data_IF_838713617188
#
_entry.id   IF_838713617188
#
_cell.length_a   1.000
_cell.length_b   1.000
_cell.length_c   1.000
_cell.angle_alpha   90.00
_cell.angle_beta   90.00
_cell.angle_gamma   90.00
#
_symmetry.space_group_name_H-M   'P 1'
#
loop_
_entity.id
_entity.type
_entity.pdbx_description
1 polymer ?
#
# COMPACT_ATOMS: atom_id res chain seq x y z
N UNK A 1 30.95 9.19 37.44
CA UNK A 1 31.57 8.46 36.73
C UNK A 1 31.66 7.05 36.51
N UNK A 2 31.32 6.28 35.49
CA UNK A 2 31.00 4.63 35.53
C UNK A 2 32.39 4.19 36.10
N UNK A 3 32.57 3.43 36.53
CA UNK A 3 34.07 2.63 37.09
C UNK A 3 33.59 0.98 36.17
N UNK A 4 34.66 1.03 35.90
CA UNK A 4 34.84 -0.02 34.89
C UNK A 4 34.59 -1.56 35.44
N UNK A 5 34.75 -1.70 36.81
CA UNK A 5 34.64 -2.83 37.57
C UNK A 5 32.94 -3.00 38.23
N UNK A 6 32.20 -1.74 37.95
CA UNK A 6 30.87 -2.07 38.11
C UNK A 6 29.90 -2.02 37.07
N UNK A 7 31.26 -2.16 35.27
CA UNK A 7 30.47 -2.39 33.92
C UNK A 7 30.90 -3.72 33.66
N UNK A 8 31.99 -4.03 34.20
CA UNK A 8 32.83 -5.44 33.68
C UNK A 8 31.37 -6.32 34.03
N UNK A 9 30.55 -6.64 34.76
CA UNK A 9 29.27 -7.69 35.02
C UNK A 9 28.55 -7.06 34.20
N UNK A 10 28.21 -6.42 33.78
CA UNK A 10 27.35 -6.09 32.61
C UNK A 10 27.57 -6.60 31.40
N UNK A 11 29.05 -6.86 30.96
CA UNK A 11 29.81 -7.04 30.05
C UNK A 11 29.47 -8.52 30.19
N UNK A 12 28.93 -9.52 29.20
CA UNK A 12 28.69 -10.85 28.58
C UNK A 12 30.25 -11.21 28.24
N UNK A 13 30.42 -12.61 29.00
CA UNK A 13 32.16 -12.97 28.55
C UNK A 13 31.69 -13.28 27.70
N UNK A 14 32.69 -12.74 26.70
CA UNK A 14 33.43 -12.66 25.16
C UNK A 14 34.60 -13.97 24.95
N UNK A 15 34.68 -14.05 26.11
CA UNK A 15 36.04 -15.04 26.02
C UNK A 15 35.82 -16.13 25.11
N UNK A 16 36.95 -15.76 23.87
CA UNK A 16 35.35 -16.88 22.68
C UNK A 16 34.98 -16.65 21.23
N UNK A 17 34.99 -15.56 21.20
CA UNK A 17 33.93 -14.70 20.05
C UNK A 17 35.49 -14.04 19.72
N UNK A 18 36.40 -14.29 20.18
CA UNK A 18 37.49 -13.12 19.71
C UNK A 18 38.70 -13.46 19.43
N UNK A 19 39.30 -13.94 18.35
CA UNK A 19 40.84 -14.22 18.14
C UNK A 19 41.89 -13.64 17.58
N UNK A 20 43.02 -13.18 17.92
CA UNK A 20 43.81 -12.11 17.48
C UNK A 20 43.08 -11.05 17.17
N UNK A 21 41.92 -10.88 18.24
CA UNK A 21 41.48 -9.51 18.08
C UNK A 21 40.30 -9.33 16.89
N UNK A 22 40.31 -10.52 16.21
CA UNK A 22 38.99 -10.41 15.17
C UNK A 22 37.97 -11.39 15.70
N UNK A 23 36.62 -10.85 15.71
CA UNK A 23 35.64 -11.45 15.71
C UNK A 23 35.42 -13.10 15.54
N UNK A 24 35.23 -14.15 15.54
CA UNK A 24 35.04 -15.78 15.12
C UNK A 24 33.90 -16.25 15.75
N UNK A 25 33.32 -15.48 15.28
CA UNK A 25 31.47 -15.96 15.25
C UNK A 25 30.80 -16.58 13.62
N UNK A 26 30.94 -18.04 14.04
CA UNK A 26 30.85 -18.93 13.49
C UNK A 26 28.95 -18.93 12.77
N UNK A 27 28.81 -17.71 13.38
CA UNK A 27 26.73 -17.57 12.90
C UNK A 27 27.08 -16.22 12.30
N UNK A 28 28.07 -15.45 11.40
CA UNK A 28 27.77 -14.34 10.91
C UNK A 28 26.62 -14.51 10.00
N UNK A 29 25.87 -13.06 10.08
CA UNK A 29 24.68 -12.59 9.53
C UNK A 29 25.37 -12.73 8.03
N UNK A 30 25.44 -13.20 6.99
CA UNK A 30 25.87 -13.33 5.89
C UNK A 30 24.62 -13.05 4.70
N UNK A 31 24.68 -11.82 3.96
CA UNK A 31 23.25 -12.12 2.73
C UNK A 31 24.30 -12.93 1.76
N UNK A 32 23.25 -13.17 0.73
CA UNK A 32 23.70 -13.44 -0.52
C UNK A 32 24.70 -12.40 -1.24
N UNK A 33 25.46 -12.95 -2.52
CA UNK A 33 26.01 -11.92 -3.43
C UNK A 33 25.26 -11.78 -4.63
N UNK A 34 23.81 -12.13 -4.33
CA UNK A 34 23.08 -11.81 -5.97
C UNK A 34 23.09 -10.22 -5.83
N UNK A 35 22.73 -9.58 -6.95
CA UNK A 35 22.33 -8.71 -7.37
C UNK A 35 21.37 -7.94 -6.50
N UNK A 36 20.08 -8.32 -5.87
CA UNK A 36 19.25 -7.65 -4.85
C UNK A 36 20.17 -7.76 -3.79
N UNK A 37 21.11 -7.99 -3.20
CA UNK A 37 22.04 -7.83 -2.09
C UNK A 37 23.23 -6.78 -2.28
N UNK A 38 23.66 -6.71 -3.84
CA UNK A 38 25.10 -6.27 -4.01
C UNK A 38 24.98 -4.69 -4.04
N UNK A 39 26.32 -4.38 -4.14
CA UNK A 39 26.38 -2.69 -4.53
C UNK A 39 25.84 -1.88 -3.46
N UNK A 40 24.33 -1.06 -4.34
CA UNK A 40 23.70 0.12 -4.15
C UNK A 40 22.47 -0.50 -3.62
N UNK A 41 22.26 -2.15 -3.19
CA UNK A 41 21.13 -2.68 -2.64
C UNK A 41 21.49 -3.31 -1.70
N UNK A 42 22.89 -3.02 -1.25
CA UNK A 42 23.12 -3.88 0.18
C UNK A 42 22.08 -3.64 1.13
N UNK A 43 22.13 -4.60 1.91
CA UNK A 43 21.03 -4.52 3.22
C UNK A 43 21.70 -2.97 3.72
N UNK A 44 20.60 -2.62 4.53
CA UNK A 44 21.08 -0.97 4.95
C UNK A 44 21.03 -1.46 6.70
N UNK A 45 19.78 -1.48 7.13
CA UNK A 45 19.17 -2.40 8.13
C UNK A 45 19.47 -1.16 9.52
N UNK A 46 19.99 0.07 9.48
CA UNK A 46 19.85 1.28 10.07
C UNK A 46 18.69 1.26 10.72
N UNK A 47 18.54 1.76 12.33
CA UNK A 47 17.60 2.40 12.93
C UNK A 47 18.22 3.85 13.39
N UNK A 48 17.91 5.02 13.45
CA UNK A 48 18.48 5.75 14.09
C UNK A 48 18.02 7.49 13.80
N UNK A 49 18.42 8.02 14.67
CA UNK A 49 18.76 9.61 14.44
C UNK A 49 19.07 10.55 14.30
N UNK A 50 19.39 11.87 13.30
CA UNK A 50 20.56 12.57 13.08
C UNK A 50 19.58 14.05 13.65
N UNK A 51 19.89 14.75 14.13
CA UNK A 51 19.41 16.33 14.42
C UNK A 51 20.36 17.12 13.68
N UNK A 52 19.51 18.46 13.07
CA UNK A 52 20.00 19.41 12.51
C UNK A 52 21.04 18.88 11.10
N UNK A 53 20.80 18.35 10.15
CA UNK A 53 21.02 18.04 8.97
C UNK A 53 22.16 18.74 8.23
N UNK A 54 23.56 18.86 8.07
CA UNK A 54 24.25 19.09 7.49
C UNK A 54 22.95 19.51 5.85
N UNK A 55 23.32 21.28 5.53
CA UNK A 55 22.58 21.58 4.32
C UNK A 55 23.30 22.54 3.44
N UNK A 56 23.34 22.07 2.43
CA UNK A 56 23.97 23.42 1.04
C UNK A 56 22.59 24.45 0.90
N UNK A 57 22.92 25.67 0.96
CA UNK A 57 21.60 26.37 0.85
C UNK A 57 21.12 26.82 1.12
N UNK A 58 19.80 27.14 1.68
CA UNK A 58 18.65 27.55 2.46
C UNK A 58 17.06 26.63 2.90
N UNK A 59 17.23 25.87 3.34
CA UNK A 59 15.75 25.35 3.41
C UNK A 59 14.70 26.93 4.15
N UNK A 60 13.58 26.75 3.32
CA UNK A 60 12.41 28.13 3.53
C UNK A 60 11.92 28.00 4.37
N UNK A 61 12.08 28.91 5.50
CA UNK A 61 11.01 29.31 6.70
C UNK A 61 10.16 28.72 6.91
N UNK A 62 9.38 28.70 6.06
CA UNK A 62 7.56 28.71 5.74
C UNK A 62 7.56 27.43 5.85
N UNK A 63 8.68 26.52 5.47
CA UNK A 63 8.07 24.60 5.22
C UNK A 63 8.00 24.25 6.84
N UNK A 64 7.23 23.92 7.50
CA UNK A 64 6.83 23.36 8.70
C UNK A 64 5.85 21.77 8.59
N UNK A 65 6.66 20.61 7.75
CA UNK A 65 5.98 19.30 7.95
C UNK A 65 7.23 18.25 8.32
N UNK A 66 6.62 17.12 7.62
CA UNK A 66 7.53 15.99 7.99
C UNK A 66 7.46 15.25 6.37
N UNK A 67 8.30 14.96 5.41
CA UNK A 67 8.53 13.82 4.41
C UNK A 67 9.20 12.87 5.04
N UNK A 68 7.85 11.82 4.64
CA UNK A 68 7.72 10.56 4.82
C UNK A 68 7.80 9.68 3.71
N UNK A 69 8.50 8.32 4.08
CA UNK A 69 9.14 7.37 3.03
C UNK A 69 9.37 6.15 3.40
N UNK A 70 9.38 4.80 2.62
CA UNK A 70 9.22 4.01 3.17
C UNK A 70 10.35 3.13 1.93
N UNK A 71 11.38 2.33 2.74
CA UNK A 71 12.45 0.98 1.63
C UNK A 71 11.98 -0.30 2.13
N UNK A 72 12.30 -1.06 1.16
CA UNK A 72 12.39 -2.55 1.70
C UNK A 72 13.77 -2.57 1.60
N UNK A 73 13.64 -3.33 3.31
CA UNK A 73 15.35 -3.52 4.07
C UNK A 73 15.41 -4.70 4.60
N UNK A 74 15.80 -5.52 4.02
CA UNK A 74 15.61 -7.13 4.58
C UNK A 74 16.59 -7.18 5.97
N UNK A 75 15.90 -7.31 6.37
CA UNK A 75 16.52 -7.36 8.45
C UNK A 75 17.07 -9.01 8.51
N UNK A 76 17.15 -10.05 7.79
CA UNK A 76 17.74 -11.10 8.21
C UNK A 76 18.17 -11.65 6.98
N UNK A 77 19.45 -12.34 6.35
CA UNK A 77 19.34 -13.26 5.24
C UNK A 77 17.85 -13.78 4.75
N UNK A 78 17.36 -13.54 3.67
CA UNK A 78 16.25 -14.74 2.70
C UNK A 78 17.05 -16.04 2.79
N UNK A 79 15.76 -16.84 3.14
CA UNK A 79 15.74 -18.25 3.34
C UNK A 79 16.20 -18.54 1.96
N UNK A 80 15.87 -17.78 0.56
CA UNK A 80 16.46 -18.35 -0.60
C UNK A 80 17.19 -17.30 -1.59
N UNK A 81 18.13 -17.78 -1.55
CA UNK A 81 19.21 -16.58 -2.08
C UNK A 81 18.59 -15.62 -3.48
N UNK A 82 17.57 -16.11 -4.01
CA UNK A 82 17.29 -15.35 -4.98
C UNK A 82 15.88 -14.79 -4.68
N UNK A 83 15.73 -14.02 -3.52
CA UNK A 83 14.53 -13.52 -3.14
C UNK A 83 15.03 -12.36 -3.66
N UNK A 84 13.74 -10.95 -3.94
CA UNK A 84 13.61 -10.15 -4.40
C UNK A 84 13.40 -8.63 -3.52
N UNK A 85 13.94 -7.27 -4.18
CA UNK A 85 13.59 -6.19 -3.65
C UNK A 85 12.29 -5.92 -2.37
N UNK A 86 11.23 -6.35 -3.16
CA UNK A 86 9.98 -5.93 -2.78
C UNK A 86 9.36 -7.16 -1.45
N UNK A 87 10.45 -7.64 -1.53
CA UNK A 87 9.98 -8.87 -0.18
C UNK A 87 11.31 -8.45 0.80
N UNK A 88 11.68 -7.18 1.02
CA UNK A 88 12.81 -6.73 2.54
C UNK A 88 11.46 -5.95 3.21
N UNK A 89 12.10 -5.97 4.71
CA UNK A 89 11.23 -5.33 5.80
C UNK A 89 11.01 -3.91 5.48
N UNK A 90 9.63 -3.42 5.49
CA UNK A 90 9.56 -1.49 5.65
C UNK A 90 10.38 -1.06 6.67
N UNK A 91 11.29 -0.22 6.54
CA UNK A 91 12.42 0.94 6.98
C UNK A 91 11.68 2.09 6.56
N UNK A 92 10.90 2.51 7.45
CA UNK A 92 10.13 4.22 7.48
C UNK A 92 11.37 5.66 7.71
N UNK A 93 11.94 5.98 7.09
CA UNK A 93 12.38 7.47 6.87
C UNK A 93 11.81 8.78 7.10
N UNK A 94 11.72 9.39 8.09
CA UNK A 94 11.38 10.98 8.29
C UNK A 94 12.21 11.88 8.25
N UNK A 95 11.72 12.70 7.46
CA UNK A 95 12.61 13.78 7.04
C UNK A 95 12.12 15.35 7.96
N UNK A 96 12.02 15.62 9.05
CA UNK A 96 11.10 16.64 9.62
C UNK A 96 11.92 17.54 9.46
N UNK A 97 10.76 18.70 8.59
CA UNK A 97 11.42 20.49 8.29
C UNK A 97 10.72 21.15 8.97
N UNK A 98 11.05 21.87 9.71
CA UNK A 98 10.89 22.98 10.13
C UNK A 98 11.70 24.57 10.94
N UNK A 99 11.00 25.56 10.40
CA UNK A 99 12.15 26.97 10.83
C UNK A 99 13.75 26.79 10.25
N UNK A 100 13.53 26.40 8.92
CA UNK A 100 15.10 26.50 8.47
C UNK A 100 15.87 24.91 8.58
N UNK A 101 15.43 24.31 9.46
CA UNK A 101 16.19 23.29 9.76
C UNK A 101 15.38 21.85 9.19
N UNK A 102 16.29 20.72 9.26
CA UNK A 102 16.06 19.50 8.76
C UNK A 102 16.34 18.16 9.93
N UNK A 103 15.72 17.18 10.46
CA UNK A 103 16.13 16.08 10.98
C UNK A 103 15.56 15.06 10.75
N UNK A 104 16.26 13.64 10.68
CA UNK A 104 16.35 13.05 10.21
C UNK A 104 15.93 11.95 11.31
N UNK A 105 14.92 10.50 10.86
CA UNK A 105 14.76 9.57 12.05
C UNK A 105 14.52 8.73 10.87
N UNK A 106 14.97 7.17 11.50
CA UNK A 106 14.56 6.11 10.66
C UNK A 106 14.45 4.67 11.31
N UNK A 107 13.35 3.85 11.07
CA UNK A 107 12.52 2.93 12.15
C UNK A 107 12.07 1.60 11.12
N UNK A 108 12.47 0.61 11.40
CA UNK A 108 11.79 -0.58 10.96
C UNK A 108 9.95 -0.41 11.59
N UNK A 109 9.51 -0.95 10.84
CA UNK A 109 8.01 -1.11 10.88
C UNK A 109 7.97 -2.80 11.76
N UNK A 110 7.64 -2.90 13.04
CA UNK A 110 7.36 -3.80 13.42
C UNK A 110 5.92 -4.42 13.14
N UNK A 111 6.15 -5.12 12.26
CA UNK A 111 5.12 -6.24 11.65
C UNK A 111 4.75 -7.30 12.29
N UNK A 112 4.01 -8.62 12.22
CA UNK A 112 3.92 -9.86 12.99
C UNK A 112 5.42 -10.26 12.54
N UNK A 113 5.69 -10.49 11.02
CA UNK A 113 6.96 -10.77 10.15
C UNK A 113 7.90 -10.20 11.15
N UNK A 114 8.27 -8.97 11.35
CA UNK A 114 8.91 -8.56 11.81
C UNK A 114 9.29 -8.74 13.12
N UNK A 115 8.47 -9.63 14.30
CA UNK A 115 8.55 -9.79 15.54
C UNK A 115 8.94 -10.86 15.69
N UNK A 116 8.18 -11.82 14.28
CA UNK A 116 8.80 -13.65 14.47
C UNK A 116 10.34 -13.90 14.35
N UNK A 117 10.44 -12.84 13.41
CA UNK A 117 11.97 -13.29 12.59
C UNK A 117 13.10 -12.35 13.65
N UNK A 118 12.15 -11.79 14.60
CA UNK A 118 13.29 -11.30 15.39
C UNK A 118 13.78 -11.97 16.79
N UNK A 119 11.84 -12.50 16.85
CA UNK A 119 12.52 -13.23 18.38
C UNK A 119 13.13 -14.58 17.61
N UNK A 120 13.24 -15.20 16.45
CA UNK A 120 14.24 -16.44 16.06
C UNK A 120 15.50 -16.33 15.76
N UNK A 121 16.03 -14.33 15.31
CA UNK A 121 17.16 -14.18 15.16
C UNK A 121 17.19 -14.44 13.35
N UNK A 122 16.47 -14.72 13.07
CA UNK A 122 16.55 -14.87 11.13
C UNK A 122 15.14 -15.18 10.27
N UNK A 123 15.27 -15.01 9.21
CA UNK A 123 14.12 -15.16 8.07
C UNK A 123 13.43 -16.13 8.22
N UNK A 124 11.49 -16.13 8.54
CA UNK A 124 10.94 -17.67 8.85
C UNK A 124 10.20 -17.11 7.39
N UNK A 125 9.83 -16.34 6.91
CA UNK A 125 9.03 -15.63 5.33
C UNK A 125 10.49 -16.43 4.50
N UNK A 126 9.45 -16.77 3.34
CA UNK A 126 9.97 -17.55 2.44
C UNK A 126 10.00 -16.14 1.10
N UNK A 127 9.88 -16.68 -0.13
CA UNK A 127 9.63 -16.18 -0.97
C UNK A 127 8.46 -15.10 -1.15
N UNK A 128 8.33 -13.76 -1.88
CA UNK A 128 7.70 -12.96 -2.40
C UNK A 128 6.05 -13.37 -2.58
N UNK A 129 5.37 -13.43 -1.41
CA UNK A 129 3.65 -13.58 -1.64
C UNK A 129 3.63 -15.20 -1.78
N UNK A 130 4.17 -16.23 -1.00
CA UNK A 130 4.34 -17.52 -1.47
C UNK A 130 4.17 -18.62 -0.10
N UNK A 131 3.04 -18.43 0.17
CA UNK A 131 2.85 -19.32 1.98
C UNK A 131 3.36 -20.76 1.79
N UNK A 132 3.78 -21.37 0.57
CA UNK A 132 4.18 -22.54 0.91
C UNK A 132 5.85 -22.72 0.81
N UNK A 133 6.78 -21.54 0.95
CA UNK A 133 7.89 -21.14 1.01
C UNK A 133 8.39 -20.96 2.42
N UNK A 134 7.31 -21.01 3.31
CA UNK A 134 7.48 -20.36 4.65
C UNK A 134 8.34 -21.60 5.34
N UNK A 135 8.69 -20.90 6.82
CA UNK A 135 8.35 -21.53 7.92
C UNK A 135 7.26 -22.42 8.44
N UNK A 136 7.18 -23.64 9.07
CA UNK A 136 5.52 -24.47 9.37
C UNK A 136 5.50 -23.04 10.79
N UNK A 137 6.86 -23.04 12.10
CA UNK A 137 6.16 -22.14 12.77
C UNK A 137 5.62 -20.55 12.83
N UNK A 138 5.75 -20.19 11.33
CA UNK A 138 4.88 -18.85 10.86
C UNK A 138 3.89 -19.41 10.48
N UNK A 139 3.43 -20.34 10.08
CA UNK A 139 1.89 -21.12 9.49
C UNK A 139 1.06 -19.87 10.05
N UNK A 140 0.19 -19.19 8.97
CA UNK A 140 -0.97 -18.57 9.51
C UNK A 140 -0.53 -17.06 10.32
N UNK A 141 0.29 -16.76 9.84
CA UNK A 141 1.02 -15.31 10.57
C UNK A 141 0.94 -14.58 9.78
N UNK A 142 0.79 -13.02 9.71
CA UNK A 142 0.63 -12.76 8.56
C UNK A 142 1.63 -11.80 8.41
N UNK A 143 1.90 -12.36 6.73
CA UNK A 143 3.33 -11.86 6.20
C UNK A 143 3.45 -10.82 5.38
N UNK A 144 2.68 -9.63 6.19
CA UNK A 144 3.20 -8.35 5.11
C UNK A 144 4.54 -7.29 5.77
N UNK A 145 4.99 -7.26 5.10
CA UNK A 145 6.06 -6.23 4.83
C UNK A 145 5.90 -5.49 5.37
N UNK A 146 4.84 -4.44 5.14
CA UNK A 146 4.61 -2.77 5.41
C UNK A 146 5.50 -1.84 4.53
N UNK A 147 5.75 -2.55 3.34
CA UNK A 147 7.37 -1.61 2.25
C UNK A 147 6.98 -0.81 1.54
N UNK A 148 5.60 -0.58 0.99
CA UNK A 148 5.41 -0.29 -0.26
C UNK A 148 4.64 1.06 -0.04
N UNK A 149 4.41 1.87 0.63
CA UNK A 149 3.67 3.28 0.66
C UNK A 149 3.77 3.52 2.24
N UNK A 150 3.78 4.66 3.19
CA UNK A 150 3.51 5.20 3.89
C UNK A 150 2.77 6.76 3.86
N UNK A 151 1.77 6.93 4.96
CA UNK A 151 0.76 8.34 4.60
C UNK A 151 0.06 8.57 5.89
N UNK A 152 -0.05 9.66 5.93
CA UNK A 152 -0.99 10.48 7.10
C UNK A 152 -2.36 10.08 6.72
N UNK A 153 -2.70 9.54 8.16
CA UNK A 153 -4.01 9.54 8.17
C UNK A 153 -4.65 9.72 10.11
N UNK A 154 -5.54 10.42 10.19
CA UNK A 154 -6.04 10.64 11.81
C UNK A 154 -5.32 10.56 12.70
N UNK A 155 -3.99 11.30 12.54
CA UNK A 155 -3.37 11.92 13.49
C UNK A 155 -2.42 10.71 13.61
N UNK A 156 -1.68 9.32 12.95
CA UNK A 156 -0.88 8.12 12.27
C UNK A 156 0.14 8.39 11.19
N UNK A 157 0.44 7.66 10.69
CA UNK A 157 1.18 7.21 10.07
C UNK A 157 0.56 5.48 9.63
N UNK A 158 0.32 5.65 8.57
CA UNK A 158 -0.22 4.14 7.85
C UNK A 158 0.67 3.70 7.05
N UNK A 159 1.47 2.41 7.19
CA UNK A 159 2.58 1.95 6.78
C UNK A 159 1.34 0.78 5.77
N UNK A 160 1.98 0.41 4.75
CA UNK A 160 1.06 -0.25 3.74
C UNK A 160 1.91 -1.17 2.84
N UNK A 161 1.39 -2.07 2.49
CA UNK A 161 1.88 -3.40 1.12
C UNK A 161 0.51 -4.25 1.50
N UNK A 162 0.87 -4.22 -0.02
CA UNK A 162 -0.72 -4.71 -1.05
C UNK A 162 -1.39 -6.54 -0.60
N UNK A 163 -0.48 -7.21 0.07
CA UNK A 163 -0.85 -8.28 0.70
C UNK A 163 -1.06 -8.63 1.64
N UNK A 164 -1.62 -7.64 2.48
CA UNK A 164 -2.17 -7.52 3.96
C UNK A 164 -2.56 -6.17 4.39
N UNK A 165 -2.79 -5.81 6.04
CA UNK A 165 -3.37 -4.81 6.32
C UNK A 165 -2.47 -4.42 6.41
N UNK A 166 -2.73 -2.84 7.02
CA UNK A 166 -1.93 -1.66 7.24
C UNK A 166 -1.58 -1.88 8.29
N UNK A 167 -0.42 -1.34 8.74
CA UNK A 167 -0.10 -1.15 10.23
C UNK A 167 0.41 0.74 10.57
N UNK A 168 -0.41 1.12 11.29
CA UNK A 168 -0.49 2.31 12.13
C UNK A 168 1.32 2.52 12.73
N UNK A 169 1.48 3.70 12.44
CA UNK A 169 2.62 4.06 13.76
C UNK A 169 2.61 5.49 13.85
N UNK A 170 3.08 6.17 15.09
CA UNK A 170 3.46 7.19 16.02
C UNK A 170 4.12 7.86 14.58
N UNK A 171 3.66 9.27 14.03
CA UNK A 171 4.09 10.40 12.91
C UNK A 171 5.51 11.00 13.28
N UNK A 172 5.71 10.91 15.05
CA UNK A 172 7.13 11.77 15.80
C UNK A 172 8.21 11.16 15.95
N UNK A 173 7.75 9.69 16.77
CA UNK A 173 8.42 8.42 17.08
C UNK A 173 8.93 7.35 15.96
N UNK A 174 7.58 7.52 14.84
CA UNK A 174 7.73 6.30 13.77
C UNK A 174 7.64 5.00 15.27
N UNK A 175 7.30 5.18 16.29
CA UNK A 175 6.94 3.93 16.64
C UNK A 175 5.78 3.16 16.39
N UNK A 176 5.77 1.23 15.99
CA UNK A 176 4.76 0.68 15.27
C UNK A 176 3.65 0.51 16.68
N UNK A 177 2.29 1.26 16.13
CA UNK A 177 1.28 1.39 17.34
C UNK A 177 0.71 0.04 17.04
N UNK A 178 0.74 -0.46 15.80
CA UNK A 178 -0.04 -1.94 15.34
C UNK A 178 -0.69 -1.91 14.18
N UNK A 179 -1.50 -3.45 14.06
CA UNK A 179 -2.37 -3.43 13.02
C UNK A 179 -3.62 -2.66 13.01
N UNK A 180 -3.68 -1.90 11.89
CA UNK A 180 -5.07 -1.23 11.84
C UNK A 180 -5.85 -1.47 10.88
N UNK A 181 -6.99 -1.57 11.23
CA UNK A 181 -8.41 -2.31 10.30
C UNK A 181 -10.02 -1.89 10.56
N UNK A 182 -9.63 -0.32 10.86
CA UNK A 182 -10.13 0.63 10.79
C UNK A 182 -11.56 0.36 11.88
N UNK A 183 -11.10 -0.10 12.75
CA UNK A 183 -12.41 -0.47 14.13
C UNK A 183 -13.26 -1.38 13.18
N UNK A 184 -12.43 -2.56 13.24
CA UNK A 184 -13.25 -3.72 12.43
C UNK A 184 -14.10 -3.65 11.04
N UNK A 185 -13.86 -2.41 10.15
CA UNK A 185 -15.05 -1.98 9.82
C UNK A 185 -14.33 -2.41 8.09
N UNK A 186 -13.00 -2.92 7.94
CA UNK A 186 -12.13 -3.74 6.83
C UNK A 186 -11.81 -5.23 7.05
N UNK A 187 -12.50 -5.89 6.39
CA UNK A 187 -13.11 -7.54 6.57
C UNK A 187 -12.33 -7.94 5.72
N UNK A 188 -11.51 -7.30 4.55
CA UNK A 188 -10.72 -8.07 3.62
C UNK A 188 -9.46 -8.16 4.07
N UNK A 189 -8.82 -9.36 3.80
CA UNK A 189 -7.54 -10.03 4.23
C UNK A 189 -5.97 -8.75 3.64
N UNK A 190 -6.56 -8.08 2.89
CA UNK A 190 -5.37 -6.71 2.33
C UNK A 190 -6.32 -5.48 2.19
N UNK A 191 -5.21 -4.80 1.96
CA UNK A 191 -5.22 -3.31 1.55
C UNK A 191 -4.58 -2.28 0.83
N UNK A 192 -4.86 -1.62 -0.10
CA UNK A 192 -4.10 -1.51 -0.83
C UNK A 192 -2.86 -0.07 -0.62
N UNK A 193 -1.82 -0.17 -1.03
CA UNK A 193 -0.74 0.81 -0.68
C UNK A 193 -0.60 1.74 -1.41
N UNK A 194 -1.82 2.56 -2.12
CA UNK A 194 -1.77 3.32 -2.96
C UNK A 194 -3.46 4.05 -3.19
N UNK A 195 -3.98 4.17 -1.17
CA UNK A 195 -5.24 5.15 -1.82
C UNK A 195 -5.60 6.26 -1.93
N UNK A 196 -6.25 7.04 -2.53
CA UNK A 196 -6.45 8.60 -3.20
C UNK A 196 -7.45 8.95 -1.92
N UNK A 197 -6.76 9.87 -2.48
CA UNK A 197 -7.91 11.05 -1.46
C UNK A 197 -8.63 12.00 -2.21
N UNK A 198 -9.92 11.97 -2.07
CA UNK A 198 -11.12 12.85 -2.65
C UNK A 198 -10.93 14.17 -2.28
N UNK A 199 -10.20 14.98 -3.16
CA UNK A 199 -9.95 16.81 -2.73
C UNK A 199 -11.63 17.25 -2.11
N UNK A 200 -12.53 16.96 -3.05
CA UNK A 200 -13.73 17.66 -2.46
C UNK A 200 -14.61 16.96 -1.62
N UNK A 201 -14.46 15.98 -0.67
CA UNK A 201 -15.30 14.90 0.53
C UNK A 201 -14.09 15.13 1.80
N UNK A 202 -13.09 14.62 0.91
CA UNK A 202 -11.85 14.46 2.27
C UNK A 202 -11.94 12.36 2.19
N UNK A 203 -12.99 12.03 1.36
CA UNK A 203 -12.65 10.24 1.56
C UNK A 203 -11.58 9.16 1.19
N UNK A 204 -11.02 8.69 1.45
CA UNK A 204 -10.04 8.32 1.40
C UNK A 204 -10.50 6.78 0.40
N UNK A 205 -10.32 6.67 -0.67
CA UNK A 205 -10.92 5.81 -1.91
C UNK A 205 -9.97 4.48 -1.72
N UNK A 206 -10.28 3.29 -1.11
CA UNK A 206 -9.69 2.33 -0.83
C UNK A 206 -10.24 1.06 -1.79
N UNK A 207 -9.19 0.06 -2.13
CA UNK A 207 -9.52 -1.16 -2.17
C UNK A 207 -8.61 -2.44 -2.00
N UNK A 208 -8.85 -3.38 -2.49
CA UNK A 208 -8.20 -4.98 -2.23
C UNK A 208 -8.61 -5.62 -3.00
N UNK A 209 -7.35 -6.33 -3.30
CA UNK A 209 -7.12 -7.38 -4.38
C UNK A 209 -6.78 -9.12 -3.86
N UNK A 210 -7.00 -10.35 -3.90
CA UNK A 210 -6.89 -11.27 -3.55
C UNK A 210 -8.01 -11.02 -2.21
N UNK A 211 -8.78 -10.77 -2.44
CA UNK A 211 -9.59 -10.45 -1.15
C UNK A 211 -10.80 -11.30 -0.27
N UNK A 212 -10.76 -12.60 -0.83
CA UNK A 212 -11.53 -13.75 -0.60
C UNK A 212 -10.98 -14.60 0.28
N UNK A 213 -10.07 -14.34 0.28
CA UNK A 213 -9.15 -15.71 1.44
C UNK A 213 -8.09 -15.16 2.17
N UNK A 214 -7.10 -15.13 2.11
CA UNK A 214 -5.88 -14.49 3.46
C UNK A 214 -4.53 -13.64 2.34
N UNK A 215 -5.26 -13.28 1.39
CA UNK A 215 -4.46 -12.17 0.59
C UNK A 215 -3.16 -12.94 -0.18
N UNK A 216 -3.09 -14.18 -0.21
CA UNK A 216 -1.71 -14.95 -0.92
C UNK A 216 -2.20 -15.93 -1.57
N UNK A 217 -3.42 -16.43 -1.67
CA UNK A 217 -4.51 -17.56 -2.52
C UNK A 217 -4.67 -18.22 -3.97
N UNK A 218 -4.48 -16.84 -4.43
CA UNK A 218 -4.84 -16.22 -6.32
C UNK A 218 -6.38 -16.11 -6.11
N UNK A 219 -6.88 -15.98 -5.44
CA UNK A 219 -8.08 -15.00 -5.49
C UNK A 219 -8.39 -14.07 -6.06
N UNK A 220 -9.15 -14.39 -7.01
CA UNK A 220 -9.88 -13.27 -7.93
C UNK A 220 -11.10 -12.32 -7.27
N UNK A 221 -10.75 -12.47 -5.99
CA UNK A 221 -12.22 -11.62 -5.48
C UNK A 221 -11.21 -9.74 -5.28
N UNK A 222 -12.31 -8.97 -5.96
CA UNK A 222 -11.99 -7.70 -5.23
C UNK A 222 -13.11 -6.75 -4.63
N UNK A 223 -12.54 -5.87 -3.06
CA UNK A 223 -13.24 -5.19 -2.78
C UNK A 223 -12.62 -3.72 -2.78
N UNK A 224 -13.87 -3.17 -3.11
CA UNK A 224 -13.62 -1.45 -3.05
C UNK A 224 -14.35 -0.52 -2.20
N UNK A 225 -13.86 0.41 -1.72
CA UNK A 225 -14.62 0.74 -0.23
C UNK A 225 -13.95 2.14 0.01
N UNK A 226 -15.09 3.22 0.49
CA UNK A 226 -14.42 4.53 0.88
C UNK A 226 -14.65 4.70 2.23
N UNK A 227 -13.72 5.19 2.64
CA UNK A 227 -13.59 6.29 4.28
C UNK A 227 -14.10 7.12 4.34
N UNK A 228 -14.59 7.61 4.92
CA UNK A 228 -14.94 9.99 5.62
C UNK A 228 -13.76 10.24 5.89
N UNK A 229 -13.34 11.03 6.18
CA UNK A 229 -12.38 11.95 6.90
C UNK A 229 -12.76 11.95 8.44
N UNK A 230 -13.48 11.02 9.08
CA UNK A 230 -14.10 10.95 10.32
C UNK A 230 -13.75 9.31 10.24
N UNK A 231 -13.28 8.35 9.58
CA UNK A 231 -13.49 7.22 9.83
C UNK A 231 -14.54 6.76 9.65
N UNK A 232 -15.18 6.83 8.90
CA UNK A 232 -16.48 5.74 9.06
C UNK A 232 -16.06 4.71 7.15
N UNK A 233 -16.54 3.45 7.40
CA UNK A 233 -16.74 3.11 5.69
C UNK A 233 -18.06 3.67 5.38
N UNK A 234 -18.17 4.56 4.09
CA UNK A 234 -19.34 4.82 3.56
C UNK A 234 -19.78 3.83 2.46
N UNK A 235 -19.33 3.41 1.86
CA UNK A 235 -19.64 2.53 0.36
C UNK A 235 -18.46 1.31 0.76
N UNK A 236 -19.13 0.10 -0.19
CA UNK A 236 -18.62 -0.99 -0.07
C UNK A 236 -19.24 -2.05 -1.33
N UNK A 237 -17.94 -2.37 -1.84
CA UNK A 237 -18.19 -2.82 -3.40
C UNK A 237 -17.55 -4.03 -3.83
N UNK A 238 -18.29 -5.67 -3.68
CA UNK A 238 -17.22 -6.80 -4.00
C UNK A 238 -17.81 -7.29 -5.47
N UNK A 239 -16.49 -7.35 -6.19
CA UNK A 239 -15.93 -7.59 -7.73
C UNK A 239 -15.46 -9.10 -7.54
N UNK A 240 -15.66 -9.91 -8.74
CA UNK A 240 -14.36 -11.26 -9.40
C UNK A 240 -14.31 -11.05 -10.42
N UNK A 241 -13.08 -10.57 -10.72
CA UNK A 241 -11.86 -10.64 -11.98
C UNK A 241 -11.84 -11.85 -12.76
N UNK A 242 -11.59 -11.73 -14.06
CA UNK A 242 -11.69 -12.74 -14.84
C UNK A 242 -10.11 -13.38 -14.49
N UNK A 243 -8.99 -13.01 -14.01
CA UNK A 243 -8.42 -13.91 -12.86
C UNK A 243 -7.41 -12.92 -12.15
N UNK A 244 -6.80 -13.75 -11.58
CA UNK A 244 -6.23 -13.03 -10.29
C UNK A 244 -4.67 -12.77 -10.85
N UNK A 245 -4.64 -10.97 -11.50
CA UNK A 245 -3.90 -10.34 -11.72
C UNK A 245 -3.63 -9.25 -10.48
N UNK A 246 -2.23 -8.93 -10.41
CA UNK A 246 -1.89 -7.75 -9.62
C UNK A 246 -2.30 -6.41 -10.18
N UNK A 247 -3.15 -6.17 -9.07
CA UNK A 247 -3.73 -4.34 -9.04
C UNK A 247 -3.29 -3.46 -8.38
N UNK A 248 -2.16 -2.85 -8.92
CA UNK A 248 -0.59 -2.40 -7.59
C UNK A 248 -1.68 -1.07 -7.63
N UNK A 249 -1.59 0.12 -8.53
CA UNK A 249 -2.19 1.22 -8.55
C UNK A 249 -3.82 0.99 -9.11
N UNK A 250 -4.41 2.38 -8.73
CA UNK A 250 -5.26 3.13 -9.35
C UNK A 250 -5.68 4.70 -9.87
N UNK A 251 -6.21 5.06 -10.50
CA UNK A 251 -6.71 6.34 -11.06
C UNK A 251 -7.85 6.52 -10.33
N UNK A 252 -8.45 7.52 -10.03
CA UNK A 252 -9.79 8.11 -9.70
C UNK A 252 -10.18 9.47 -10.52
N UNK A 253 -11.75 9.96 -10.47
CA UNK A 253 -11.81 10.82 -11.13
C UNK A 253 -13.01 10.95 -10.16
N UNK A 254 -13.93 12.74 -10.82
CA UNK A 254 -14.78 12.63 -9.74
C UNK A 254 -15.80 11.65 -10.05
N UNK A 255 -15.99 10.80 -10.84
CA UNK A 255 -17.21 9.65 -10.73
C UNK A 255 -16.46 8.29 -10.92
N UNK A 256 -15.21 8.29 -11.27
CA UNK A 256 -14.66 6.89 -11.71
C UNK A 256 -13.66 6.39 -10.86
N UNK A 257 -13.64 5.25 -10.69
CA UNK A 257 -11.91 4.26 -10.06
C UNK A 257 -12.22 3.09 -11.16
N UNK A 258 -10.46 3.51 -11.70
CA UNK A 258 -9.64 3.13 -12.40
C UNK A 258 -8.93 1.80 -11.97
N UNK A 259 -9.14 0.41 -12.05
CA UNK A 259 -8.24 -0.61 -11.46
C UNK A 259 -7.82 -0.56 -12.78
N UNK A 260 -6.76 -0.68 -12.84
CA UNK A 260 -5.84 -1.55 -14.19
C UNK A 260 -5.75 -2.64 -13.90
N UNK A 261 -5.62 -4.09 -14.43
CA UNK A 261 -5.32 -5.30 -14.31
C UNK A 261 -4.42 -5.58 -15.31
N UNK A 262 -3.33 -5.69 -15.00
CA UNK A 262 -1.93 -6.22 -15.78
C UNK A 262 -1.71 -7.88 -15.85
N UNK A 263 -1.43 -8.79 -17.20
CA UNK A 263 -1.33 -9.79 -17.04
C UNK A 263 0.23 -10.40 -16.36
N UNK A 264 -0.18 -10.04 -15.24
CA UNK A 264 0.88 -10.90 -14.41
C UNK A 264 -0.15 -11.73 -13.20
N UNK A 265 -0.42 -12.97 -13.91
CA UNK A 265 -1.15 -14.02 -13.44
C UNK A 265 -0.24 -14.45 -12.04
N UNK A 266 -1.59 -15.03 -10.93
CA UNK A 266 -0.92 -15.93 -10.01
C UNK A 266 -1.47 -17.18 -10.43
N UNK A 267 -0.89 -17.99 -10.29
CA UNK A 267 -1.15 -19.59 -10.59
C UNK A 267 -0.64 -20.46 -9.36
N UNK A 268 -2.12 -21.58 -8.85
CA UNK A 268 -1.98 -21.96 -7.77
C UNK A 268 -0.74 -22.99 -7.33
N UNK A 269 -0.70 -24.10 -8.12
CA UNK A 269 0.12 -25.27 -8.89
C UNK A 269 1.42 -24.48 -8.96
N UNK A 270 1.70 -23.57 -9.78
CA UNK A 270 3.32 -22.65 -9.36
C UNK A 270 3.39 -22.54 -8.24
N UNK A 271 2.38 -21.58 -7.15
CA UNK A 271 2.91 -21.55 -5.85
C UNK A 271 3.26 -22.58 -4.85
N UNK A 272 2.28 -23.67 -4.97
CA UNK A 272 2.54 -24.87 -4.38
C UNK A 272 3.95 -26.02 -4.59
N UNK A 273 4.34 -25.48 -6.28
CA UNK A 273 5.97 -25.43 -6.45
C UNK A 273 6.83 -25.03 -5.92
N UNK A 274 6.56 -23.59 -5.48
CA UNK A 274 7.36 -22.83 -4.40
C UNK A 274 8.20 -21.80 -5.59
N UNK A 275 7.18 -22.07 -6.69
CA UNK A 275 7.98 -20.66 -7.55
C UNK A 275 7.47 -19.27 -7.52
N UNK A 276 7.62 -18.33 -8.15
CA UNK A 276 7.10 -17.16 -8.59
C UNK A 276 5.51 -16.95 -8.46
N UNK A 277 5.05 -15.61 -7.10
CA UNK A 277 3.58 -15.43 -7.23
C UNK A 277 3.16 -14.73 -8.42
N UNK A 278 3.86 -13.62 -8.87
CA UNK A 278 3.48 -13.29 -10.52
C UNK A 278 4.28 -13.83 -11.28
N UNK A 279 3.69 -14.49 -12.76
CA UNK A 279 3.70 -14.27 -13.84
C UNK A 279 3.46 -13.78 -15.01
N UNK A 280 4.59 -13.00 -15.99
CA UNK A 280 3.79 -12.59 -17.07
C UNK A 280 3.11 -14.03 -18.17
N UNK A 281 1.42 -13.89 -18.75
CA UNK A 281 1.16 -13.96 -19.57
C UNK A 281 0.96 -13.02 -20.68
N UNK A 282 1.29 -13.90 -22.02
CA UNK A 282 1.82 -13.16 -23.10
C UNK A 282 0.67 -13.00 -23.88
N UNK A 283 -0.22 -14.01 -23.54
CA UNK A 283 -1.85 -14.41 -24.24
C UNK A 283 -2.80 -13.96 -23.63
N UNK A 284 -3.02 -13.21 -22.87
CA UNK A 284 -3.73 -12.66 -21.91
C UNK A 284 -3.64 -10.68 -22.09
N UNK A 285 -4.96 -10.43 -22.41
CA UNK A 285 -4.39 -8.64 -22.63
C UNK A 285 -4.74 -7.76 -21.48
N UNK A 286 -3.88 -6.90 -21.35
CA UNK A 286 -4.19 -6.03 -20.41
C UNK A 286 -5.53 -5.19 -20.24
N UNK A 287 -6.17 -5.80 -18.96
CA UNK A 287 -7.65 -4.78 -18.97
C UNK A 287 -7.65 -3.36 -18.38
N UNK A 288 -8.03 -2.46 -19.39
CA UNK A 288 -7.92 -1.12 -18.77
C UNK A 288 -9.52 -0.40 -19.17
N UNK A 289 -9.88 0.38 -17.59
CA UNK A 289 -11.17 0.76 -18.68
C UNK A 289 -10.91 2.23 -19.71
N UNK A 290 -12.22 2.25 -20.57
CA UNK A 290 -11.97 3.34 -21.45
C UNK A 290 -13.05 4.14 -21.30
N UNK A 291 -12.87 5.52 -21.71
CA UNK A 291 -13.82 6.85 -21.04
C UNK A 291 -15.38 6.81 -21.61
N UNK A 292 -15.30 5.75 -22.50
CA UNK A 292 -16.93 5.34 -22.90
C UNK A 292 -17.95 4.16 -22.42
N UNK A 293 -16.91 3.44 -21.62
CA UNK A 293 -17.93 2.08 -20.70
C UNK A 293 -18.80 2.42 -20.10
N UNK A 294 -20.22 1.96 -20.08
CA UNK A 294 -21.08 2.12 -19.43
C UNK A 294 -20.67 1.48 -18.18
N UNK A 295 -21.20 1.74 -16.99
CA UNK A 295 -20.94 1.41 -15.50
C UNK A 295 -22.00 0.41 -15.07
N UNK A 296 -21.45 -0.89 -14.78
CA UNK A 296 -22.33 -2.06 -14.29
C UNK A 296 -22.49 -1.47 -13.13
N UNK A 297 -23.61 -1.45 -12.82
CA UNK A 297 -24.61 -1.14 -11.43
C UNK A 297 -24.81 -3.12 -10.91
N UNK A 298 -23.79 -3.84 -10.68
CA UNK A 298 -23.70 -5.56 -10.52
C UNK A 298 -22.35 -6.11 -9.80
N UNK A 299 -22.74 -7.16 -9.22
CA UNK A 299 -21.34 -7.92 -8.53
C UNK A 299 -20.88 -8.90 -9.47
N UNK A 300 -20.92 -8.75 -11.01
CA UNK A 300 -20.05 -9.66 -11.89
C UNK A 300 -19.31 -8.79 -12.62
N UNK A 301 -18.11 -9.02 -13.27
CA UNK A 301 -17.46 -8.55 -14.46
C UNK A 301 -18.04 -9.25 -15.34
N UNK A 302 -18.07 -8.28 -16.35
CA UNK A 302 -18.81 -8.43 -17.85
C UNK A 302 -17.92 -9.47 -18.51
N UNK A 303 -18.49 -11.01 -19.18
CA UNK A 303 -18.23 -11.62 -20.32
C UNK A 303 -17.77 -10.33 -21.33
N UNK A 304 -16.41 -9.84 -21.70
CA UNK A 304 -16.60 -9.36 -22.88
C UNK A 304 -15.64 -10.19 -24.03
N UNK A 305 -15.32 -11.46 -23.36
CA UNK A 305 -14.67 -12.95 -24.20
C UNK A 305 -15.45 -13.37 -25.46
N UNK A 306 -15.95 -12.14 -26.50
CA UNK A 306 -16.42 -12.72 -27.52
C UNK A 306 -15.57 -12.30 -28.49
N UNK A 307 -14.46 -12.88 -29.57
CA UNK A 307 -13.62 -13.25 -29.93
C UNK A 307 -13.50 -12.01 -31.32
N UNK A 308 -14.94 -11.35 -31.71
CA UNK A 308 -15.14 -10.29 -32.21
C UNK A 308 -14.70 -8.96 -31.45
N UNK A 309 -15.01 -9.23 -30.52
CA UNK A 309 -14.87 -7.99 -29.49
C UNK A 309 -13.72 -7.08 -28.58
N UNK A 310 -12.41 -7.38 -29.33
CA UNK A 310 -11.32 -6.94 -28.95
C UNK A 310 -11.09 -5.37 -28.28
N UNK A 311 -11.99 -4.87 -28.27
CA UNK A 311 -12.30 -3.37 -27.76
C UNK A 311 -13.35 -3.27 -27.19
N UNK A 312 -13.89 -3.61 -26.10
CA UNK A 312 -14.67 -2.73 -25.25
C UNK A 312 -13.99 -3.88 -23.77
N UNK A 313 -14.24 -2.77 -22.67
CA UNK A 313 -13.21 -2.47 -21.97
C UNK A 313 -13.44 -1.81 -20.69
N UNK A 314 -13.87 -2.45 -18.99
CA UNK A 314 -14.85 -2.24 -18.33
C UNK A 314 -14.34 -1.03 -17.24
N UNK A 315 -15.16 -0.40 -16.43
CA UNK A 315 -15.34 0.64 -15.48
C UNK A 315 -15.96 0.08 -14.55
N UNK A 316 -15.29 0.30 -13.06
CA UNK A 316 -15.70 0.47 -11.57
C UNK A 316 -16.08 1.97 -11.86
N UNK A 317 -17.56 1.75 -11.41
CA UNK A 317 -18.26 2.91 -10.56
C UNK A 317 -18.10 2.76 -8.84
N UNK A 318 -17.70 3.85 -7.86
CA UNK A 318 -18.53 4.13 -6.71
C UNK A 318 -20.04 4.42 -6.94
N UNK A 319 -20.91 3.86 -6.36
CA UNK A 319 -22.21 4.22 -5.79
C UNK A 319 -22.23 5.81 -5.92
N UNK A 320 -22.94 6.13 -6.68
CA UNK A 320 -23.13 7.95 -7.57
C UNK A 320 -23.29 8.64 -5.74
N UNK A 321 -22.81 10.10 -6.12
CA UNK A 321 -23.29 10.66 -5.33
C UNK A 321 -24.97 10.55 -4.80
N UNK A 322 -25.18 11.16 -3.95
CA UNK A 322 -26.76 11.77 -3.55
C UNK A 322 -26.43 12.96 -3.85
N UNK A 323 -26.91 13.34 -5.36
CA UNK A 323 -27.15 14.84 -5.53
C UNK A 323 -28.71 15.27 -4.54
N UNK A 324 -27.83 16.23 -3.68
CA UNK A 324 -29.33 16.78 -2.99
C UNK A 324 -30.08 17.93 -4.17
N UNK A 325 -30.93 17.25 -4.24
CA UNK A 325 -32.24 17.88 -4.59
C UNK A 325 -32.23 18.35 -6.44
N UNK A 326 -33.18 17.37 -6.40
CA UNK A 326 -34.39 18.00 -7.11
C UNK A 326 -35.68 17.34 -7.16
N UNK A 327 -36.64 17.03 -5.78
CA UNK A 327 -38.14 16.33 -6.06
C UNK A 327 -39.09 17.50 -5.69
N UNK A 328 -39.53 17.61 -7.02
CA UNK A 328 -40.66 18.48 -7.53
C UNK A 328 -41.46 18.19 -8.72
N UNK A 329 -41.82 16.56 -8.45
CA UNK A 329 -42.68 16.41 -9.78
C UNK A 329 -44.06 15.55 -8.79
N UNK A 330 -45.07 16.46 -8.75
CA UNK A 330 -47.08 16.50 -7.93
C UNK A 330 -47.18 17.06 -9.74
N UNK A 331 -48.36 16.13 -9.99
CA UNK A 331 -48.97 15.97 -11.08
C UNK A 331 -49.24 17.59 -11.39
N UNK A 332 -49.34 17.60 -12.92
CA UNK A 332 -51.17 17.69 -13.33
C UNK A 332 -50.79 17.70 -15.07
N UNK A 333 -51.63 17.37 -15.97
CA UNK A 333 -52.55 17.30 -16.98
C UNK A 333 -52.61 18.35 -17.73
N UNK A 334 -52.95 18.43 -18.91
CA UNK A 334 -53.08 18.95 -20.24
C UNK A 334 -54.23 20.26 -20.06
N UNK A 335 -53.38 21.58 -20.58
CA UNK A 335 -54.13 22.21 -21.38
C UNK A 335 -53.65 23.25 -22.37
N UNK A 336 -53.93 23.71 -23.76
CA UNK A 336 -53.22 24.59 -24.61
C UNK A 336 -53.79 25.93 -23.94
N UNK A 337 -53.08 26.97 -24.06
CA UNK A 337 -53.68 28.37 -25.10
C UNK A 337 -52.44 29.04 -25.39
N UNK A 338 -52.98 29.73 -26.47
CA UNK A 338 -51.65 30.66 -27.32
C UNK A 338 -51.50 31.47 -26.67
N UNK A 339 -50.78 32.39 -27.14
CA UNK A 339 -50.26 34.03 -27.27
C UNK A 339 -48.95 34.56 -27.22
N UNK A 340 -48.46 35.21 -27.96
CA UNK A 340 -46.74 35.95 -27.91
C UNK A 340 -46.96 37.50 -28.17
N UNK A 341 -46.29 38.49 -28.27
CA UNK A 341 -45.49 38.99 -27.70
C UNK A 341 -45.03 40.33 -26.93
N UNK A 342 -44.03 40.65 -26.35
CA UNK A 342 -43.20 41.71 -26.86
C UNK A 342 -42.10 41.82 -25.71
N UNK A 343 -40.84 42.20 -25.96
CA UNK A 343 -40.30 43.19 -27.15
C UNK A 343 -39.97 43.78 -25.98
N UNK A 344 -37.74 43.78 -25.90
CA UNK A 344 -37.25 45.10 -26.29
C UNK A 344 -35.60 44.42 -25.58
N UNK A 345 -34.77 45.71 -26.35
CA UNK A 345 -33.50 45.02 -26.64
C UNK A 345 -32.49 45.88 -25.59
N UNK A 346 -31.36 45.07 -25.50
CA UNK A 346 -30.05 45.96 -25.34
C UNK A 346 -28.93 45.12 -25.04
N UNK A 347 -28.23 45.28 -26.34
CA UNK A 347 -26.68 44.94 -26.19
C UNK A 347 -25.41 44.75 -24.97
N UNK A 348 -24.89 43.59 -25.34
CA UNK A 348 -23.48 43.44 -25.33
C UNK A 348 -22.70 44.45 -25.72
N UNK A 349 -21.74 44.41 -24.49
CA UNK A 349 -19.60 44.50 -24.53
C UNK A 349 -19.57 45.56 -23.52
N UNK A 350 -18.02 45.13 -22.30
CA UNK A 350 -17.26 44.09 -23.04
C UNK A 350 -15.66 44.27 -22.37
N UNK A 351 -14.93 43.24 -22.03
CA UNK A 351 -13.90 42.92 -21.58
C UNK A 351 -12.93 44.16 -20.89
N UNK A 352 -12.03 43.98 -19.57
CA UNK A 352 -11.18 44.48 -19.92
C UNK A 352 -10.40 42.80 -19.09
#
# INVERSE_FOLDING_TARGET
MAHIFDIAGAIRDTSGLYKDGVKIDPNRVKFPSTDVFHGINKASRIEGDIFDLEVTGSIPPEIDGTFFRVQPDHRYPPIYEDDIHFNGDGNVTAIRISHGHAHFKQRYVHTERYRHETAAGRALFGRYRNPYTDNEVVKGVIRTAANTNVFFWRGMLLATKEDGPAYAMDPETLDTIGRYDFEGQVLSPTFTAHPKFDPVTGEMVCYGYEAGGNGNDGSCDIVVYTISPDGFKTEEAWYKAPFCGIIHDCGISENYLVLPMTPLKCDAERLKNGENHWAWDPEEDQIVPRPHCRVLRGREWPDCLRPDCRRRQCLLLLPSRRQAGDDSEAHQQDHALDLRPKGQERLVRGTV
#
